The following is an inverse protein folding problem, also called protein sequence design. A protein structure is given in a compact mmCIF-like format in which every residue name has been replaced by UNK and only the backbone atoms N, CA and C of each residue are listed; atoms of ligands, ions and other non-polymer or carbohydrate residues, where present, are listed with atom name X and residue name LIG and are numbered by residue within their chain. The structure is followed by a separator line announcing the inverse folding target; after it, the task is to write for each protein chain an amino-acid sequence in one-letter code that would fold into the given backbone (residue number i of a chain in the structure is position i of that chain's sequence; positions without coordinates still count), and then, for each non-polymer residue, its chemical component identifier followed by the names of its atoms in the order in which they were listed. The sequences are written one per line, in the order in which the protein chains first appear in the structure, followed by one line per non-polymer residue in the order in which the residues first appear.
data_IF_762799054765
#
_entry.id   IF_762799054765
#
_cell.length_a   1.000
_cell.length_b   1.000
_cell.length_c   1.000
_cell.angle_alpha   90.00
_cell.angle_beta   90.00
_cell.angle_gamma   90.00
#
_symmetry.space_group_name_H-M   'P 1'
#
loop_
_entity.id
_entity.type
_entity.pdbx_description
1 polymer ?
#
# COMPACT_ATOMS: atom_id res chain seq x y z
N UNK A 1 14.97 4.10 -5.70
CA UNK A 1 14.67 2.82 -6.52
C UNK A 1 13.82 2.45 -6.18
N UNK A 2 12.83 1.77 -7.27
CA UNK A 2 11.74 0.71 -6.85
C UNK A 2 12.06 -0.63 -6.81
N UNK A 3 11.81 -1.60 -5.97
CA UNK A 3 11.95 -2.96 -6.00
C UNK A 3 10.80 -3.56 -5.92
N UNK A 4 10.66 -4.89 -6.87
CA UNK A 4 9.58 -5.68 -6.62
C UNK A 4 9.97 -6.74 -5.04
N UNK A 5 9.17 -6.91 -4.29
CA UNK A 5 9.42 -8.01 -3.37
C UNK A 5 10.28 -9.54 -3.49
N UNK A 6 10.40 -9.79 -5.10
CA UNK A 6 11.42 -10.64 -5.44
C UNK A 6 12.74 -10.52 -5.77
N UNK A 7 12.87 -8.73 -6.48
CA UNK A 7 14.06 -8.39 -6.20
C UNK A 7 14.57 -8.04 -5.06
N UNK A 8 13.82 -7.38 -4.21
CA UNK A 8 14.35 -6.94 -2.78
C UNK A 8 14.39 -8.40 -1.69
N UNK A 9 13.63 -9.68 -2.06
CA UNK A 9 14.11 -10.55 -1.34
C UNK A 9 15.99 -10.95 -1.77
N UNK A 10 15.94 -10.96 -2.78
CA UNK A 10 17.20 -11.31 -3.69
C UNK A 10 18.44 -10.60 -3.54
N UNK A 11 18.18 -9.28 -3.06
CA UNK A 11 19.08 -8.38 -2.84
C UNK A 11 19.18 -8.98 -1.10
N UNK A 12 18.27 -9.07 -0.30
CA UNK A 12 18.56 -9.02 1.17
C UNK A 12 18.75 -10.36 1.40
N UNK A 13 18.76 -11.24 0.39
CA UNK A 13 19.56 -12.55 0.66
C UNK A 13 18.14 -13.68 1.69
N UNK A 14 16.77 -13.35 1.66
CA UNK A 14 15.94 -13.48 2.50
C UNK A 14 15.04 -14.41 1.05
N UNK A 15 13.90 -15.19 1.79
CA UNK A 15 12.72 -15.30 0.70
C UNK A 15 11.58 -14.05 0.92
N UNK A 16 10.59 -14.25 -0.63
CA UNK A 16 9.90 -13.67 -0.40
C UNK A 16 8.76 -13.75 0.97
N UNK A 17 8.44 -15.02 1.35
CA UNK A 17 7.64 -15.26 2.54
C UNK A 17 8.03 -14.29 3.76
N UNK A 18 9.39 -14.12 4.01
CA UNK A 18 9.94 -13.90 5.31
C UNK A 18 9.88 -12.01 4.82
N UNK A 19 9.98 -11.40 4.20
CA UNK A 19 9.31 -10.35 3.79
C UNK A 19 7.96 -10.01 4.08
N UNK A 20 7.12 -10.83 3.57
CA UNK A 20 5.73 -10.88 4.07
C UNK A 20 5.40 -11.16 5.18
N UNK A 21 6.35 -12.24 6.27
CA UNK A 21 5.95 -12.40 7.48
C UNK A 21 6.47 -11.08 8.32
N UNK A 22 7.57 -10.16 7.47
CA UNK A 22 7.95 -8.68 8.51
C UNK A 22 6.76 -7.64 8.06
N UNK A 23 6.00 -7.67 6.78
CA UNK A 23 4.91 -6.82 7.03
C UNK A 23 4.18 -7.26 8.21
N UNK A 24 3.48 -8.32 7.80
CA UNK A 24 2.15 -8.86 9.27
C UNK A 24 2.79 -8.56 10.42
N UNK A 25 3.96 -8.61 11.15
CA UNK A 25 4.13 -8.25 12.24
C UNK A 25 4.66 -6.88 12.20
N UNK A 26 4.53 -5.84 11.22
CA UNK A 26 4.28 -4.44 11.17
C UNK A 26 6.02 -4.17 11.00
N UNK A 27 7.15 -5.06 10.82
CA UNK A 27 8.57 -4.75 11.36
C UNK A 27 9.19 -3.54 9.89
N UNK A 28 8.02 -4.68 8.53
CA UNK A 28 8.67 -3.73 7.77
C UNK A 28 7.49 -3.99 6.51
N UNK A 29 6.94 -2.66 6.61
CA UNK A 29 5.65 -2.23 5.23
C UNK A 29 6.23 -1.95 4.01
N UNK A 30 5.58 -2.20 2.94
CA UNK A 30 5.88 -1.90 1.46
C UNK A 30 5.31 -0.37 1.52
N UNK A 31 6.49 0.98 1.14
CA UNK A 31 5.90 1.99 1.23
C UNK A 31 4.59 2.57 -0.15
N UNK A 32 4.40 1.88 -0.81
CA UNK A 32 3.41 1.79 -1.89
C UNK A 32 1.97 1.64 -1.19
N UNK A 33 1.98 0.65 -0.58
CA UNK A 33 0.56 0.61 0.39
C UNK A 33 0.80 1.65 1.23
N UNK A 34 1.12 1.95 1.96
CA UNK A 34 1.05 3.38 2.90
C UNK A 34 0.79 4.31 2.34
N UNK A 35 1.24 4.97 1.12
CA UNK A 35 0.89 6.17 0.21
C UNK A 35 -0.94 5.77 -0.26
N UNK A 36 -1.01 4.59 -0.83
CA UNK A 36 -2.63 4.72 -0.65
C UNK A 36 -3.55 4.54 0.22
N UNK A 37 -3.12 3.64 1.73
CA UNK A 37 -4.00 4.06 2.41
C UNK A 37 -3.83 5.67 3.12
N UNK A 38 -2.60 6.76 3.07
CA UNK A 38 -2.83 7.75 3.48
C UNK A 38 -3.91 8.55 2.75
N UNK A 39 -4.30 8.30 1.42
CA UNK A 39 -5.65 9.25 1.60
C UNK A 39 -6.80 8.90 2.36
N UNK A 40 -7.25 7.82 2.64
CA UNK A 40 -8.27 7.98 4.09
C UNK A 40 -7.60 7.62 5.36
N UNK A 41 -6.88 7.57 5.39
CA UNK A 41 -6.12 7.40 7.08
C UNK A 41 -5.99 9.27 7.50
N UNK A 42 -5.71 10.25 6.36
CA UNK A 42 -5.45 11.59 6.84
C UNK A 42 -6.73 12.56 6.67
N UNK A 43 -7.47 13.12 7.35
CA UNK A 43 -8.49 13.69 6.92
C UNK A 43 -8.47 15.35 6.08
N UNK A 44 -7.28 15.44 6.15
CA UNK A 44 -6.84 16.60 5.10
C UNK A 44 -6.65 15.96 3.95
N UNK A 45 -6.61 14.72 3.63
CA UNK A 45 -6.64 14.28 2.41
C UNK A 45 -7.90 13.85 1.68
N UNK A 46 -8.85 12.99 2.83
CA UNK A 46 -9.86 12.78 2.36
C UNK A 46 -10.44 14.44 2.53
N UNK A 47 -10.52 15.03 2.78
CA UNK A 47 -11.22 16.92 2.71
C UNK A 47 -10.92 17.14 1.39
N UNK A 48 -9.42 17.14 1.20
CA UNK A 48 -9.33 17.18 -0.38
C UNK A 48 -10.14 16.92 -1.49
N UNK A 49 -10.15 15.39 -2.11
CA UNK A 49 -10.24 14.86 -2.67
C UNK A 49 -11.92 14.76 -2.64
N UNK A 50 -12.81 14.57 -1.42
CA UNK A 50 -14.23 14.41 -1.26
C UNK A 50 -14.83 16.45 -1.53
N UNK A 51 -14.26 17.29 -2.44
CA UNK A 51 -14.96 18.40 -2.63
C UNK A 51 -15.48 17.86 -4.10
N UNK A 52 -14.73 16.91 -4.67
CA UNK A 52 -15.40 16.70 -6.05
C UNK A 52 -16.63 16.30 -6.22
N UNK A 53 -16.61 14.68 -5.23
CA UNK A 53 -17.77 13.62 -4.54
C UNK A 53 -17.42 13.58 -3.68
N UNK A 54 -18.29 13.11 -2.47
CA UNK A 54 -18.57 12.41 -1.27
C UNK A 54 -18.17 11.08 -1.60
N UNK A 55 -16.62 10.52 -0.61
CA UNK A 55 -16.12 9.45 -0.72
C UNK A 55 -15.04 9.34 -2.19
N UNK A 56 -14.78 10.15 -2.95
CA UNK A 56 -13.79 10.09 -4.00
C UNK A 56 -12.60 9.66 -3.32
N UNK A 57 -11.73 9.73 -2.35
CA UNK A 57 -10.64 9.29 -1.79
C UNK A 57 -10.96 8.07 -1.37
N UNK A 58 -11.78 7.51 -0.63
CA UNK A 58 -12.08 6.01 -0.69
C UNK A 58 -11.98 5.38 -2.09
N UNK A 59 -12.88 5.70 -3.16
CA UNK A 59 -12.92 5.55 -4.15
C UNK A 59 -11.52 4.84 -5.27
N UNK A 60 -10.98 6.11 -4.85
CA UNK A 60 -9.07 6.31 -5.43
C UNK A 60 -8.42 5.35 -5.08
N UNK A 61 -8.36 4.99 -3.67
CA UNK A 61 -7.74 4.53 -2.64
C UNK A 61 -7.74 2.56 -3.17
N UNK A 62 -9.50 2.35 -3.68
CA UNK A 62 -9.98 0.85 -3.76
C UNK A 62 -9.38 0.45 -5.66
N UNK A 63 -9.95 1.66 -6.24
CA UNK A 63 -9.30 1.82 -7.87
C UNK A 63 -7.56 1.43 -7.70
N UNK A 64 -6.45 1.82 -6.63
CA UNK A 64 -5.79 2.35 -6.71
C UNK A 64 -5.22 0.77 -6.07
N UNK A 65 -5.76 0.32 -5.12
CA UNK A 65 -5.35 -1.61 -4.95
C UNK A 65 -5.53 -2.26 -5.75
N UNK A 66 -6.54 -2.11 -6.88
CA UNK A 66 -6.77 -3.30 -7.82
C UNK A 66 -5.73 -3.06 -9.11
N UNK A 67 -5.36 -1.84 -9.45
CA UNK A 67 -4.52 -1.48 -10.28
C UNK A 67 -3.13 -1.93 -9.80
N UNK A 68 -2.63 -2.00 -8.96
CA UNK A 68 -1.51 -2.14 -8.56
C UNK A 68 -1.43 -3.76 -8.04
N UNK A 69 -2.45 -4.52 -8.03
CA UNK A 69 -2.61 -6.04 -7.76
C UNK A 69 -2.29 -5.92 -6.34
N UNK A 70 -2.22 -5.12 -5.52
CA UNK A 70 -2.45 -5.25 -4.02
C UNK A 70 -3.46 -5.70 -3.65
N UNK A 71 -3.51 -7.40 -4.06
CA UNK A 71 -4.61 -8.11 -2.99
C UNK A 71 -3.98 -8.22 -1.47
N UNK A 72 -4.93 -7.53 -1.17
CA UNK A 72 -5.68 -7.76 0.75
C UNK A 72 -5.37 -8.99 1.23
N UNK A 73 -3.94 -9.60 1.25
CA UNK A 73 -3.87 -10.81 1.60
C UNK A 73 -4.20 -11.04 3.03
N UNK A 74 -5.55 -10.91 3.25
CA UNK A 74 -5.79 -11.45 4.98
C UNK A 74 -5.16 -13.12 5.27
#
# INVERSE_FOLDING_TARGET
MEYTVHELAKLAGITPRTLRYYDEIGLLKPARIKMIEMYVDDERFTAYYDKIAPGCAAFLRDAMRIYTGIKDYN
#
